data_IF_148701348985
#
_entry.id   IF_148701348985
#
_cell.length_a   1.000
_cell.length_b   1.000
_cell.length_c   1.000
_cell.angle_alpha   90.00
_cell.angle_beta   90.00
_cell.angle_gamma   90.00
#
_symmetry.space_group_name_H-M   'P 1'
#
loop_
_entity.id
_entity.type
_entity.pdbx_description
1 polymer ?
#
# COMPACT_ATOMS: atom_id res chain seq x y z
N UNK A 1 13.66 -17.69 -52.85
CA UNK A 1 13.30 -17.59 -51.51
C UNK A 1 14.60 -16.14 -51.28
N UNK A 2 14.25 -15.19 -50.45
CA UNK A 2 14.82 -14.22 -49.82
C UNK A 2 14.59 -13.91 -48.31
N UNK A 3 15.69 -14.16 -47.88
CA UNK A 3 16.41 -14.01 -46.25
C UNK A 3 16.47 -13.38 -46.00
N UNK A 4 15.26 -11.87 -45.28
CA UNK A 4 15.66 -10.54 -44.97
C UNK A 4 15.93 -10.30 -43.73
N UNK A 5 17.22 -10.29 -43.36
CA UNK A 5 18.07 -9.87 -41.80
C UNK A 5 17.92 -8.58 -41.52
N UNK A 6 17.00 -8.05 -41.34
CA UNK A 6 17.87 -6.74 -40.85
C UNK A 6 18.08 -6.95 -39.11
N UNK A 7 19.38 -6.34 -39.01
CA UNK A 7 20.12 -6.21 -37.92
C UNK A 7 19.83 -4.65 -37.58
N UNK A 8 19.23 -4.49 -36.89
CA UNK A 8 19.20 -3.05 -35.99
C UNK A 8 19.65 -3.50 -34.76
N UNK A 9 20.81 -2.72 -34.32
CA UNK A 9 21.38 -2.04 -32.74
C UNK A 9 22.75 -1.52 -32.70
N UNK A 10 23.10 -0.53 -31.88
CA UNK A 10 24.12 0.16 -31.46
C UNK A 10 24.57 1.25 -32.22
N UNK A 11 24.20 2.26 -32.07
CA UNK A 11 25.05 3.73 -31.62
C UNK A 11 25.74 3.48 -30.73
N UNK A 12 26.99 3.26 -30.86
CA UNK A 12 28.01 4.04 -29.53
C UNK A 12 28.01 5.20 -29.25
N UNK A 13 28.16 5.70 -27.91
CA UNK A 13 28.98 7.16 -27.90
C UNK A 13 29.21 7.30 -26.37
N UNK A 14 29.54 7.26 -25.72
CA UNK A 14 30.74 8.18 -24.83
C UNK A 14 29.92 8.77 -23.96
N UNK A 15 30.06 8.32 -22.63
CA UNK A 15 30.21 9.51 -21.73
C UNK A 15 31.21 8.81 -20.13
N UNK A 16 32.50 9.08 -20.91
CA UNK A 16 33.47 8.92 -19.68
C UNK A 16 33.84 10.34 -18.87
N UNK A 17 32.61 10.25 -17.59
CA UNK A 17 32.95 10.87 -16.26
C UNK A 17 34.16 11.30 -15.52
N UNK A 18 35.10 12.13 -16.10
CA UNK A 18 36.49 11.78 -15.71
C UNK A 18 35.99 12.65 -14.19
N UNK A 19 35.86 11.61 -13.37
CA UNK A 19 36.10 12.35 -11.80
C UNK A 19 37.20 12.57 -11.64
N UNK A 20 37.80 13.79 -11.56
CA UNK A 20 39.46 14.02 -11.07
C UNK A 20 39.02 15.35 -10.09
N UNK A 21 38.85 15.59 -8.98
CA UNK A 21 39.09 16.94 -8.44
C UNK A 21 40.00 16.40 -7.18
N UNK A 22 40.88 15.97 -6.73
CA UNK A 22 41.72 16.73 -5.61
C UNK A 22 41.01 17.11 -3.98
N UNK A 23 41.35 15.67 -3.32
CA UNK A 23 41.32 16.22 -1.90
C UNK A 23 41.92 17.10 -1.04
N UNK A 24 42.15 17.88 -1.08
CA UNK A 24 43.54 18.53 -0.36
C UNK A 24 42.55 18.74 1.19
N UNK A 25 42.81 18.23 2.40
CA UNK A 25 43.61 18.96 3.51
C UNK A 25 42.77 20.40 3.92
N UNK A 26 42.07 20.25 5.24
CA UNK A 26 42.89 20.70 6.06
C UNK A 26 41.61 22.01 6.74
N UNK A 27 40.88 21.74 7.41
CA UNK A 27 40.87 22.71 8.14
C UNK A 27 39.75 22.20 10.03
N UNK A 28 39.88 22.12 10.71
CA UNK A 28 39.01 21.71 12.18
C UNK A 28 38.49 23.22 12.45
N UNK A 29 37.29 23.06 12.06
CA UNK A 29 36.36 23.26 13.60
C UNK A 29 35.42 23.05 14.04
N UNK A 30 36.05 22.67 15.05
CA UNK A 30 35.11 22.30 16.28
C UNK A 30 33.46 22.71 16.40
N UNK A 31 32.69 21.54 15.83
CA UNK A 31 31.16 21.90 16.05
C UNK A 31 31.23 22.04 17.88
N UNK A 32 31.32 22.22 18.36
CA UNK A 32 30.78 22.35 19.87
C UNK A 32 29.38 22.93 19.50
N UNK A 33 28.91 21.49 19.54
CA UNK A 33 27.36 21.35 20.14
C UNK A 33 27.09 22.16 21.72
N UNK A 34 26.39 23.33 21.31
CA UNK A 34 25.60 23.44 22.61
C UNK A 34 25.13 22.65 23.32
N UNK A 35 25.75 21.85 24.24
CA UNK A 35 25.22 21.47 25.25
C UNK A 35 23.17 21.61 25.00
N UNK A 36 22.45 20.43 24.89
CA UNK A 36 21.27 20.21 25.64
C UNK A 36 20.28 21.68 25.84
N UNK A 37 19.70 22.16 24.32
CA UNK A 37 18.61 22.50 24.62
C UNK A 37 17.88 21.11 24.72
N UNK A 38 17.00 21.47 25.63
CA UNK A 38 16.17 20.28 26.12
C UNK A 38 15.00 20.53 25.13
N UNK A 39 14.75 19.73 24.31
CA UNK A 39 13.42 19.88 23.28
C UNK A 39 12.44 19.15 24.05
N UNK A 40 12.41 19.76 25.07
CA UNK A 40 10.69 19.93 25.42
C UNK A 40 10.07 19.79 24.65
N UNK A 41 9.55 18.44 23.99
CA UNK A 41 8.12 17.72 22.91
C UNK A 41 7.26 18.39 24.36
N UNK A 42 6.64 19.37 23.37
CA UNK A 42 5.00 19.03 23.62
C UNK A 42 3.92 18.18 23.99
N UNK A 43 3.72 17.58 24.76
CA UNK A 43 2.95 17.02 24.90
C UNK A 43 1.29 17.60 24.86
N UNK A 44 1.24 17.26 23.41
CA UNK A 44 0.24 17.22 22.72
C UNK A 44 -0.63 15.90 22.98
N UNK A 45 -1.51 16.21 24.34
CA UNK A 45 -2.38 15.07 24.22
C UNK A 45 -3.13 14.75 23.10
N UNK A 46 -2.40 13.20 22.87
CA UNK A 46 -2.89 12.08 22.35
C UNK A 46 -4.51 12.16 21.62
N UNK A 47 -4.62 13.29 20.60
CA UNK A 47 -6.49 14.02 20.44
C UNK A 47 -7.10 12.20 20.45
N UNK A 48 -7.53 11.88 20.83
CA UNK A 48 -8.94 11.10 20.80
C UNK A 48 -9.65 10.94 19.73
N UNK A 49 -8.98 10.46 18.53
CA UNK A 49 -10.03 10.57 17.09
C UNK A 49 -11.10 9.93 17.62
N UNK A 50 -12.17 10.74 17.76
CA UNK A 50 -13.48 11.15 18.89
C UNK A 50 -14.14 11.26 16.99
N UNK A 51 -14.50 9.85 16.45
CA UNK A 51 -15.68 10.24 14.91
C UNK A 51 -15.51 8.87 15.26
N UNK A 52 -16.74 8.27 16.60
CA UNK A 52 -17.42 7.41 16.75
C UNK A 52 -18.90 7.31 16.46
N UNK A 53 -18.94 8.29 15.17
CA UNK A 53 -20.36 7.91 14.77
C UNK A 53 -20.59 6.64 14.77
N UNK A 54 -22.14 6.23 15.11
CA UNK A 54 -22.35 4.77 14.96
C UNK A 54 -22.77 4.62 13.56
N UNK A 55 -21.61 4.26 12.83
CA UNK A 55 -21.77 3.78 11.43
C UNK A 55 -21.66 2.47 11.61
N UNK A 56 -23.31 1.94 11.80
CA UNK A 56 -23.55 0.55 11.24
C UNK A 56 -22.83 0.35 10.45
N UNK A 57 -21.89 -0.78 10.21
CA UNK A 57 -20.84 -1.31 9.07
C UNK A 57 -21.85 -1.80 7.60
N UNK A 58 -22.25 -0.72 6.74
CA UNK A 58 -22.42 -0.83 5.56
C UNK A 58 -22.63 -2.70 5.18
N UNK A 59 -23.35 -3.07 5.13
CA UNK A 59 -23.47 -4.86 4.40
C UNK A 59 -23.85 -4.26 3.27
N UNK A 60 -22.09 -4.56 2.42
CA UNK A 60 -22.46 -4.84 0.89
C UNK A 60 -22.55 -6.52 0.40
N UNK A 61 -23.02 -6.06 -1.12
CA UNK A 61 -23.89 -7.32 -1.11
C UNK A 61 -23.04 -8.15 -1.84
N UNK A 62 -22.65 -9.72 -1.61
CA UNK A 62 -22.24 -10.69 -1.81
C UNK A 62 -21.37 -10.90 -3.33
N UNK A 63 -22.12 -9.95 -4.40
CA UNK A 63 -22.06 -10.51 -5.62
C UNK A 63 -21.08 -9.36 -5.88
N UNK A 64 -21.11 -8.00 -5.51
CA UNK A 64 -20.93 -6.91 -5.52
C UNK A 64 -19.00 -6.95 -5.34
N UNK A 65 -19.03 -7.86 -3.73
CA UNK A 65 -18.03 -7.55 -3.64
C UNK A 65 -16.98 -8.98 -3.92
N UNK A 66 -17.90 -10.46 -4.83
CA UNK A 66 -17.42 -11.28 -5.73
C UNK A 66 -16.80 -10.76 -6.52
N UNK A 67 -17.59 -9.88 -7.43
CA UNK A 67 -17.03 -9.43 -9.19
C UNK A 67 -15.89 -8.35 -9.05
N UNK A 68 -15.97 -8.10 -7.10
CA UNK A 68 -14.44 -6.68 -7.31
C UNK A 68 -13.67 -7.36 -6.99
N UNK A 69 -13.64 -8.45 -5.99
CA UNK A 69 -12.26 -9.24 -6.23
C UNK A 69 -11.31 -10.34 -7.54
N UNK A 70 -12.64 -10.24 -8.59
CA UNK A 70 -12.60 -11.12 -9.72
C UNK A 70 -11.20 -9.57 -10.19
N UNK A 71 -12.16 -8.70 -10.64
CA UNK A 71 -11.65 -7.66 -11.20
C UNK A 71 -10.13 -6.77 -10.61
N UNK A 72 -9.94 -7.21 -9.41
CA UNK A 72 -8.87 -6.91 -8.67
C UNK A 72 -7.78 -7.62 -8.83
N UNK A 73 -8.25 -8.87 -8.84
CA UNK A 73 -7.12 -9.89 -9.08
C UNK A 73 -6.51 -10.52 -10.80
N UNK A 74 -7.45 -9.74 -11.32
CA UNK A 74 -7.37 -9.68 -13.16
C UNK A 74 -6.71 -8.34 -13.24
N UNK A 75 -6.19 -7.11 -12.58
CA UNK A 75 -5.66 -5.88 -12.34
C UNK A 75 -6.30 -5.30 -13.31
N UNK A 76 -8.03 -5.35 -13.84
CA UNK A 76 -8.56 -4.84 -14.16
C UNK A 76 -8.63 -3.05 -13.90
N UNK A 77 -9.09 -3.31 -12.23
CA UNK A 77 -9.25 -2.07 -11.40
C UNK A 77 -8.55 -2.30 -10.45
N UNK A 78 -7.90 -0.96 -10.11
CA UNK A 78 -7.07 -0.70 -8.58
C UNK A 78 -8.00 -0.63 -7.60
N UNK A 79 -7.43 -0.66 -6.20
CA UNK A 79 -8.29 -0.96 -5.63
C UNK A 79 -9.27 0.48 -5.32
N UNK A 80 -8.51 1.97 -5.20
CA UNK A 80 -9.34 2.49 -5.12
C UNK A 80 -10.45 2.79 -5.61
N UNK A 81 -10.14 2.53 -7.38
CA UNK A 81 -11.55 2.47 -8.29
C UNK A 81 -12.73 1.31 -7.40
N UNK A 82 -11.90 0.24 -7.49
CA UNK A 82 -13.14 -0.93 -7.31
C UNK A 82 -13.44 -0.19 -5.86
N UNK A 83 -13.75 0.20 -5.08
CA UNK A 83 -14.32 0.86 -3.88
C UNK A 83 -15.09 1.70 -4.31
N UNK A 84 -15.24 2.61 -5.16
CA UNK A 84 -16.20 3.23 -5.77
C UNK A 84 -16.99 2.75 -6.99
N UNK A 85 -16.32 1.47 -7.80
CA UNK A 85 -17.39 1.50 -8.81
C UNK A 85 -18.33 0.22 -8.28
N UNK A 86 -18.21 -0.82 -7.49
CA UNK A 86 -18.85 -1.87 -6.96
C UNK A 86 -19.05 -1.39 -5.57
N UNK A 87 -19.24 -0.17 -4.93
CA UNK A 87 -19.62 0.08 -3.61
C UNK A 87 -19.17 -0.46 -2.34
N UNK A 88 -18.14 -1.17 -2.78
CA UNK A 88 -17.15 -2.53 -1.53
C UNK A 88 -17.01 -1.52 -0.29
N UNK A 89 -16.55 -1.97 1.11
CA UNK A 89 -16.01 -1.27 2.21
C UNK A 89 -14.65 -0.95 1.70
N UNK A 90 -13.99 -0.06 2.34
CA UNK A 90 -12.46 -0.10 2.54
C UNK A 90 -11.04 -0.67 1.98
N UNK A 91 -10.65 -0.43 0.99
CA UNK A 91 -9.30 -0.67 0.41
C UNK A 91 -8.63 -1.98 1.33
N UNK A 92 -8.48 -1.52 2.79
CA UNK A 92 -8.15 -2.65 3.44
C UNK A 92 -8.91 -4.05 3.53
N UNK A 93 -10.00 -4.07 3.53
CA UNK A 93 -10.78 -5.28 3.42
C UNK A 93 -10.83 -6.05 1.85
N UNK A 94 -10.52 -5.32 0.60
CA UNK A 94 -10.16 -5.70 -0.48
C UNK A 94 -8.56 -6.05 -0.34
N UNK A 95 -7.67 -5.62 0.45
CA UNK A 95 -6.15 -5.82 0.26
C UNK A 95 -6.09 -7.51 1.26
N UNK A 96 -6.49 -7.69 1.82
CA UNK A 96 -6.96 -9.19 2.65
C UNK A 96 -7.26 -10.27 2.18
N UNK A 97 -8.36 -10.09 1.26
CA UNK A 97 -9.34 -10.65 0.37
C UNK A 97 -7.84 -11.36 -1.07
N UNK A 98 -7.59 -10.29 -1.38
CA UNK A 98 -6.87 -10.47 -2.63
C UNK A 98 -5.48 -10.53 -2.20
N UNK A 99 -4.73 -10.88 -0.94
CA UNK A 99 -3.93 -11.49 -1.09
C UNK A 99 -3.92 -12.72 -0.55
N UNK A 100 -4.75 -13.46 0.12
CA UNK A 100 -5.70 -14.73 0.32
C UNK A 100 -6.16 -14.91 -1.04
N UNK A 101 -5.21 -15.52 -1.89
CA UNK A 101 -5.07 -16.09 -3.49
C UNK A 101 -5.73 -17.72 -3.06
N UNK A 102 -5.36 -18.62 -1.82
CA UNK A 102 -5.71 -20.02 -2.05
C UNK A 102 -7.21 -20.23 -1.59
N UNK A 103 -8.10 -18.91 -1.02
CA UNK A 103 -9.05 -19.47 -0.67
C UNK A 103 -10.15 -19.00 -1.82
N UNK A 104 -11.43 -19.65 -2.19
CA UNK A 104 -12.43 -19.70 -3.07
C UNK A 104 -13.26 -18.31 -2.61
N UNK A 105 -13.59 -17.34 -3.94
CA UNK A 105 -13.91 -16.38 -3.36
C UNK A 105 -15.26 -15.90 -3.15
N UNK A 106 -16.01 -17.48 -2.86
CA UNK A 106 -17.60 -17.53 -2.02
C UNK A 106 -17.22 -17.97 -0.69
N UNK A 107 -15.91 -18.50 -0.26
CA UNK A 107 -15.28 -18.56 1.31
C UNK A 107 -15.30 -17.03 1.86
N UNK A 108 -14.65 -16.16 1.31
CA UNK A 108 -13.80 -14.97 1.02
C UNK A 108 -15.57 -14.13 1.56
N UNK A 109 -16.23 -13.34 1.26
CA UNK A 109 -17.49 -13.29 0.83
C UNK A 109 -18.42 -13.58 2.24
N UNK A 110 -18.36 -14.95 1.85
CA UNK A 110 -19.56 -15.46 3.60
C UNK A 110 -18.51 -15.33 4.44
N UNK A 111 -17.11 -15.09 5.26
CA UNK A 111 -16.77 -15.30 6.13
C UNK A 111 -17.27 -13.29 7.02
N UNK A 112 -18.36 -13.65 7.62
CA UNK A 112 -18.31 -11.82 8.35
C UNK A 112 -16.93 -11.53 8.98
N UNK A 113 -15.82 -10.64 8.83
CA UNK A 113 -15.29 -10.10 8.58
C UNK A 113 -15.39 -9.19 9.87
N UNK A 114 -14.64 -9.59 11.44
CA UNK A 114 -14.83 -8.78 12.26
C UNK A 114 -15.50 -8.37 13.24
N UNK A 115 -16.85 -10.03 13.51
CA UNK A 115 -16.88 -10.24 15.08
C UNK A 115 -16.28 -11.58 15.49
N UNK A 116 -15.91 -11.80 16.24
CA UNK A 116 -15.73 -12.83 17.12
C UNK A 116 -16.66 -13.67 17.63
N UNK A 117 -16.94 -14.67 16.82
CA UNK A 117 -17.81 -15.67 17.62
C UNK A 117 -18.12 -15.60 18.86
N UNK A 118 -19.25 -14.97 19.79
CA UNK A 118 -19.77 -15.14 20.53
C UNK A 118 -19.96 -16.41 21.49
N UNK A 119 -19.22 -17.38 21.50
CA UNK A 119 -18.84 -18.76 22.33
C UNK A 119 -20.06 -18.59 23.61
N UNK A 120 -21.50 -18.93 23.61
CA UNK A 120 -22.24 -18.85 24.74
C UNK A 120 -23.47 -18.69 24.30
N UNK A 121 -24.51 -19.51 23.48
CA UNK A 121 -25.81 -19.60 23.20
C UNK A 121 -26.12 -21.09 22.61
N UNK A 122 -25.91 -22.09 23.80
CA UNK A 122 -26.83 -23.09 23.40
C UNK A 122 -27.98 -22.83 23.13
N UNK A 123 -28.62 -23.78 22.11
CA UNK A 123 -30.40 -23.31 22.37
C UNK A 123 -31.08 -24.79 21.96
#
# INVERSE_FOLDING_TARGET
>A
MRRVKNAEAEPAQSALCHCQRIITRHRSRQIRHPLAVAWEQPNVPRQKCQNLTNTRRERWEKEEMAATIAAVREKEVGYTKATKLFNVPTRSTLFRFVTDRDSPIEAITNNLTGRRPVVGQEK
#
